data_IF_192338755246
#
_entry.id   IF_192338755246
#
_cell.length_a   1.000
_cell.length_b   1.000
_cell.length_c   1.000
_cell.angle_alpha   90.00
_cell.angle_beta   90.00
_cell.angle_gamma   90.00
#
_symmetry.space_group_name_H-M   'P 1'
#
loop_
_entity.id
_entity.type
_entity.pdbx_description
1 polymer ?
#
# COMPACT_ATOMS: atom_id res chain seq x y z
N UNK A 1 31.66 -10.35 12.36
CA UNK A 1 30.54 -9.67 13.09
C UNK A 1 29.66 -9.18 12.17
N UNK A 2 28.11 -9.33 12.67
CA UNK A 2 27.21 -9.82 11.43
C UNK A 2 26.37 -8.89 12.14
N UNK A 3 26.09 -7.52 11.18
CA UNK A 3 25.37 -6.38 11.78
C UNK A 3 23.77 -6.00 10.69
N UNK A 4 23.06 -5.95 11.25
CA UNK A 4 21.54 -5.16 10.44
C UNK A 4 21.88 -3.72 10.28
N UNK A 5 21.90 -3.69 8.61
CA UNK A 5 22.36 -1.99 8.62
C UNK A 5 20.85 -1.33 8.43
N UNK A 6 21.19 0.06 8.79
CA UNK A 6 19.39 1.15 9.03
C UNK A 6 19.36 0.77 7.85
N UNK A 7 17.43 0.45 8.13
CA UNK A 7 16.58 0.64 7.23
C UNK A 7 15.91 2.30 6.66
N UNK A 8 15.91 2.00 5.21
CA UNK A 8 15.43 3.42 4.48
C UNK A 8 13.95 3.25 4.34
N UNK A 9 12.92 2.64 4.36
CA UNK A 9 11.33 2.69 4.43
C UNK A 9 11.20 1.30 5.47
N UNK A 10 10.35 1.31 5.93
CA UNK A 10 9.42 0.36 6.98
C UNK A 10 8.10 0.64 7.05
N UNK A 11 7.63 -0.49 6.88
CA UNK A 11 5.93 -0.66 6.98
C UNK A 11 5.70 -1.08 8.74
N UNK A 12 5.72 -0.53 9.25
CA UNK A 12 5.07 -0.75 10.59
C UNK A 12 3.42 -0.95 10.94
N UNK A 13 3.04 -2.08 12.21
CA UNK A 13 1.70 -2.32 12.88
C UNK A 13 1.75 -2.29 14.21
N UNK A 14 0.83 -1.56 14.89
CA UNK A 14 0.54 -2.14 16.26
C UNK A 14 0.40 -3.98 16.24
N UNK A 15 1.22 -4.51 17.41
CA UNK A 15 1.36 -5.72 17.35
C UNK A 15 -0.06 -6.09 17.88
N UNK A 16 -0.87 -7.32 17.48
CA UNK A 16 -1.63 -8.06 18.07
C UNK A 16 -1.31 -8.58 19.54
N UNK A 17 -2.71 -7.72 20.13
CA UNK A 17 -3.10 -8.76 21.76
C UNK A 17 -3.10 -6.98 22.34
N UNK A 18 -2.42 -7.28 23.65
CA UNK A 18 -2.90 -6.31 24.73
C UNK A 18 -1.79 -4.81 25.02
N UNK A 19 -0.31 -5.37 24.11
CA UNK A 19 0.50 -4.76 24.16
C UNK A 19 0.57 -3.88 23.00
N UNK A 20 1.04 -2.54 23.34
CA UNK A 20 1.34 -1.74 22.19
C UNK A 20 2.31 -1.39 21.82
N UNK A 21 2.71 -2.68 21.11
CA UNK A 21 4.15 -2.65 20.41
C UNK A 21 4.20 -2.50 18.94
N UNK A 22 5.28 -1.65 18.64
CA UNK A 22 5.60 -1.66 17.01
C UNK A 22 5.94 -3.41 16.48
N UNK A 23 5.15 -3.58 15.74
CA UNK A 23 5.68 -4.99 14.82
C UNK A 23 6.07 -4.34 13.65
N UNK A 24 7.42 -4.38 12.74
CA UNK A 24 7.77 -4.22 11.80
C UNK A 24 7.35 -5.16 10.58
N UNK A 25 6.66 -4.68 9.59
CA UNK A 25 6.21 -5.92 8.46
C UNK A 25 7.24 -6.15 7.61
N UNK A 26 7.61 -5.06 7.12
CA UNK A 26 8.88 -5.18 5.62
C UNK A 26 9.60 -3.65 6.02
N UNK A 27 10.67 -3.85 5.41
CA UNK A 27 11.73 -2.89 5.11
C UNK A 27 12.18 -2.90 4.15
N UNK A 28 12.73 -1.72 3.97
CA UNK A 28 13.82 -1.43 2.52
C UNK A 28 12.89 -1.43 1.42
N UNK A 29 11.67 -1.10 0.92
CA UNK A 29 10.62 -1.57 0.41
C UNK A 29 10.75 -0.19 -0.72
N UNK A 30 11.18 0.18 -1.69
CA UNK A 30 11.25 1.30 -2.41
C UNK A 30 9.65 1.57 -3.27
N UNK A 31 9.08 0.48 -3.29
CA UNK A 31 7.68 0.75 -4.50
C UNK A 31 6.41 -0.23 -3.49
N UNK A 32 5.55 0.54 -3.37
CA UNK A 32 4.31 -0.49 -2.52
C UNK A 32 3.18 -0.48 -3.77
N UNK A 33 2.60 -1.80 -4.29
CA UNK A 33 1.36 -1.16 -5.19
C UNK A 33 0.36 -1.81 -4.04
N UNK A 34 -0.88 -0.87 -4.46
CA UNK A 34 -1.82 -0.32 -3.86
C UNK A 34 -2.88 -1.41 -5.26
N UNK A 35 -3.44 -2.38 -4.84
CA UNK A 35 -4.27 -2.86 -5.81
C UNK A 35 -5.48 -3.14 -5.50
N UNK A 36 -6.67 -2.45 -6.54
CA UNK A 36 -8.17 -2.89 -6.48
C UNK A 36 -8.08 -3.47 -7.80
N UNK A 37 -9.02 -4.37 -7.53
CA UNK A 37 -10.32 -4.78 -8.47
C UNK A 37 -11.00 -3.76 -9.18
N UNK A 38 -11.13 -3.83 -10.99
CA UNK A 38 -11.80 -3.21 -11.80
C UNK A 38 -13.20 -2.90 -11.39
N UNK A 39 -13.70 -3.52 -10.82
CA UNK A 39 -15.03 -3.97 -10.20
C UNK A 39 -15.53 -3.96 -8.95
N UNK A 40 -14.15 -3.53 -7.81
CA UNK A 40 -14.47 -3.19 -6.82
C UNK A 40 -13.14 -1.86 -6.65
N UNK A 41 -13.89 -0.76 -6.73
CA UNK A 41 -12.63 0.45 -7.03
C UNK A 41 -13.47 0.72 -5.63
N UNK A 42 -12.78 1.57 -4.24
CA UNK A 42 -13.15 2.12 -3.19
C UNK A 42 -11.97 2.94 -3.12
N UNK A 43 -12.35 4.06 -3.25
CA UNK A 43 -11.52 5.55 -3.54
C UNK A 43 -10.88 5.59 -2.04
N UNK A 44 -11.58 5.50 -0.76
CA UNK A 44 -11.27 5.68 0.29
C UNK A 44 -10.42 4.38 1.06
N UNK A 45 -10.54 3.57 0.44
CA UNK A 45 -10.02 2.35 0.68
C UNK A 45 -8.51 2.48 0.04
N UNK A 46 -8.38 2.92 -1.32
CA UNK A 46 -7.10 3.34 -1.97
C UNK A 46 -6.40 4.39 -1.52
N UNK A 47 -7.11 5.22 -0.97
CA UNK A 47 -5.86 6.84 -0.14
C UNK A 47 -6.12 6.49 0.98
N UNK A 48 -6.14 5.22 1.97
CA UNK A 48 -5.58 4.79 3.17
C UNK A 48 -4.45 4.25 3.39
N UNK A 49 -4.75 3.36 1.97
CA UNK A 49 -3.09 2.74 1.37
C UNK A 49 -2.55 3.30 0.87
N UNK A 50 -2.20 4.63 0.20
CA UNK A 50 -1.71 5.65 -0.26
C UNK A 50 -0.96 6.10 1.00
N UNK A 51 -1.92 6.54 1.81
CA UNK A 51 -1.08 6.95 3.26
C UNK A 51 -0.42 5.96 3.90
N UNK A 52 -0.70 4.95 4.31
CA UNK A 52 -0.07 3.87 4.61
C UNK A 52 1.51 4.04 4.14
N UNK A 53 1.68 3.32 2.96
CA UNK A 53 2.81 3.46 1.55
C UNK A 53 3.57 4.60 1.91
N UNK A 54 3.36 6.01 1.82
CA UNK A 54 4.01 7.32 1.97
C UNK A 54 4.52 7.40 3.95
N UNK A 55 3.96 6.94 4.72
CA UNK A 55 4.43 7.01 5.99
C UNK A 55 5.71 5.90 6.05
N UNK A 56 5.81 4.93 5.07
CA UNK A 56 6.68 4.13 5.31
C UNK A 56 8.15 4.34 4.93
N UNK A 57 8.17 5.35 3.69
CA UNK A 57 8.72 5.79 2.86
C UNK A 57 8.82 5.40 1.39
N UNK A 58 8.09 4.22 1.24
CA UNK A 58 7.62 3.95 -0.48
C UNK A 58 7.19 4.25 -0.96
N UNK A 59 7.42 4.65 -2.21
CA UNK A 59 6.71 5.04 -3.37
C UNK A 59 5.43 4.48 -3.69
N UNK A 60 3.83 4.77 -3.74
CA UNK A 60 3.05 3.85 -3.55
C UNK A 60 2.75 4.11 -5.54
N UNK A 61 2.06 3.00 -5.87
CA UNK A 61 1.43 2.78 -7.18
C UNK A 61 0.27 2.18 -7.18
N UNK A 62 -0.68 2.84 -8.14
CA UNK A 62 -2.02 2.43 -7.82
C UNK A 62 -1.97 1.28 -9.05
N UNK A 63 -2.41 -0.12 -9.19
CA UNK A 63 -2.97 -0.60 -10.32
C UNK A 63 -4.19 -1.50 -9.93
N UNK A 64 -4.92 -1.53 -11.08
CA UNK A 64 -6.16 -1.84 -11.09
C UNK A 64 -6.21 -3.44 -11.99
N UNK A 65 -6.89 -4.23 -11.26
CA UNK A 65 -6.94 -5.66 -12.10
C UNK A 65 -8.35 -5.94 -12.21
N UNK A 66 -8.01 -6.75 -13.00
CA UNK A 66 -9.17 -7.83 -13.74
C UNK A 66 -10.26 -6.87 -14.69
N UNK A 67 -9.15 -6.00 -15.32
CA UNK A 67 -9.89 -5.13 -16.38
C UNK A 67 -10.69 -5.49 -17.45
N UNK A 68 -10.34 -6.93 -17.86
CA UNK A 68 -10.91 -7.67 -18.81
C UNK A 68 -12.75 -7.91 -18.47
N UNK A 69 -12.79 -7.46 -17.25
CA UNK A 69 -14.48 -8.25 -17.06
C UNK A 69 -15.29 -7.07 -16.75
N UNK A 70 -14.54 -5.62 -16.91
CA UNK A 70 -15.08 -4.52 -16.91
C UNK A 70 -15.28 -3.91 -18.25
N UNK A 71 -16.63 -2.79 -18.83
CA UNK A 71 -16.78 -2.52 -20.19
C UNK A 71 -15.60 -1.61 -20.70
N UNK A 72 -15.54 -0.99 -19.57
CA UNK A 72 -14.24 0.60 -19.82
C UNK A 72 -13.56 0.91 -18.41
N UNK A 73 -12.14 1.01 -18.82
CA UNK A 73 -11.38 1.84 -17.74
C UNK A 73 -11.63 3.17 -16.82
N UNK A 74 -11.98 3.55 -18.47
CA UNK A 74 -11.31 5.38 -18.35
C UNK A 74 -12.56 6.22 -17.13
N UNK A 75 -13.32 6.22 -17.27
CA UNK A 75 -13.86 6.89 -15.36
C UNK A 75 -13.27 6.27 -13.99
N UNK A 76 -12.69 5.45 -13.62
CA UNK A 76 -11.93 4.81 -12.72
C UNK A 76 -10.41 5.84 -12.45
N UNK A 77 -9.85 6.51 -13.54
CA UNK A 77 -8.93 7.31 -14.14
C UNK A 77 -8.86 8.67 -13.69
N UNK A 78 -10.23 9.19 -13.77
CA UNK A 78 -10.80 10.40 -13.34
C UNK A 78 -10.83 9.96 -11.86
N UNK A 79 -11.26 9.20 -10.78
CA UNK A 79 -11.60 9.64 -9.27
C UNK A 79 -10.40 9.72 -8.77
N UNK A 80 -9.20 9.21 -9.29
CA UNK A 80 -7.91 9.03 -8.59
C UNK A 80 -7.13 10.17 -9.26
N UNK A 81 -7.11 10.95 -9.63
CA UNK A 81 -6.47 12.04 -9.79
C UNK A 81 -6.72 12.94 -9.22
#
# INVERSE_FOLDING_TARGET
MVEVLPRHTVFSRKAAGAETREQVLAANVDIAFVIAAATDVNVRRIERYLTIAWQSGAAPVVVLTKADVVGSTDHLRQELE
#
